data_IF_499360745810
#
_entry.id   IF_499360745810
#
_cell.length_a   1.000
_cell.length_b   1.000
_cell.length_c   1.000
_cell.angle_alpha   90.00
_cell.angle_beta   90.00
_cell.angle_gamma   90.00
#
_symmetry.space_group_name_H-M   'P 1'
#
loop_
_entity.id
_entity.type
_entity.pdbx_description
1 polymer ?
#
# COMPACT_ATOMS: atom_id res chain seq x y z
N UNK A 1 10.48 -0.22 -1.39
CA UNK A 1 9.43 0.25 -3.09
C UNK A 1 8.51 0.82 -2.89
N UNK A 2 9.31 1.87 -3.05
CA UNK A 2 8.46 3.57 -3.10
C UNK A 2 7.01 3.90 -3.93
N UNK A 3 7.50 3.55 -4.96
CA UNK A 3 6.33 3.42 -6.24
C UNK A 3 5.97 2.52 -6.93
N UNK A 4 4.74 1.64 -5.95
CA UNK A 4 4.17 1.20 -6.28
C UNK A 4 3.22 1.48 -7.36
N UNK A 5 3.03 0.57 -8.66
CA UNK A 5 1.96 1.57 -9.55
C UNK A 5 0.66 1.28 -8.94
N UNK A 6 0.14 2.49 -8.54
CA UNK A 6 -1.23 3.05 -8.40
C UNK A 6 -2.25 3.18 -10.08
N UNK A 7 -3.68 4.16 -9.63
CA UNK A 7 -4.46 3.56 -11.06
C UNK A 7 -3.53 4.53 -11.90
N UNK A 8 -2.81 5.61 -11.79
CA UNK A 8 -2.26 6.63 -12.90
C UNK A 8 -1.20 6.38 -12.82
N UNK A 9 -0.26 6.63 -14.09
CA UNK A 9 1.07 6.52 -14.50
C UNK A 9 1.42 7.71 -15.39
N UNK A 10 2.48 8.42 -15.67
CA UNK A 10 2.79 9.61 -16.18
C UNK A 10 3.47 9.29 -17.30
N UNK A 11 2.94 9.65 -18.51
CA UNK A 11 3.88 9.42 -19.42
C UNK A 11 4.97 9.38 -19.55
N UNK A 12 6.20 8.21 -20.02
CA UNK A 12 7.28 8.45 -20.22
C UNK A 12 8.04 7.66 -18.51
N UNK A 13 7.15 7.34 -17.61
CA UNK A 13 7.93 6.38 -16.62
C UNK A 13 8.15 5.24 -17.06
N UNK A 14 8.82 4.56 -16.54
CA UNK A 14 10.07 3.11 -16.68
C UNK A 14 8.90 2.04 -15.84
N UNK A 15 8.17 1.17 -16.45
CA UNK A 15 7.49 0.27 -16.20
C UNK A 15 8.13 -0.96 -15.72
N UNK A 16 8.84 -0.95 -14.13
CA UNK A 16 9.44 -2.50 -14.00
C UNK A 16 8.72 -3.31 -13.36
N UNK A 17 8.83 -4.82 -13.62
CA UNK A 17 7.53 -5.40 -13.46
C UNK A 17 8.88 -6.56 -12.66
N UNK A 18 7.76 -7.27 -11.60
CA UNK A 18 8.50 -8.13 -10.65
C UNK A 18 7.91 -9.20 -10.92
N UNK A 19 9.04 -10.42 -11.87
CA UNK A 19 8.32 -11.68 -11.69
C UNK A 19 8.73 -12.99 -10.74
N UNK A 20 7.61 -14.14 -10.30
CA UNK A 20 7.84 -14.78 -9.49
C UNK A 20 9.29 -15.69 -9.94
N UNK A 21 9.65 -15.48 -8.78
CA UNK A 21 10.98 -16.39 -8.80
C UNK A 21 11.24 -17.31 -7.65
N UNK A 22 12.17 -17.73 -7.14
CA UNK A 22 12.01 -18.83 -6.07
C UNK A 22 11.38 -18.85 -4.57
N UNK A 23 10.70 -19.76 -3.87
CA UNK A 23 10.18 -20.02 -3.07
C UNK A 23 11.47 -20.33 -1.39
N UNK A 24 11.04 -19.33 -0.90
CA UNK A 24 11.73 -19.38 0.51
C UNK A 24 11.14 -19.31 1.90
N UNK A 25 10.96 -20.63 2.90
CA UNK A 25 10.54 -20.46 4.31
C UNK A 25 11.56 -19.80 5.15
N UNK A 26 10.76 -19.52 6.03
CA UNK A 26 11.88 -19.03 7.21
C UNK A 26 11.23 -18.95 8.49
N UNK A 27 11.38 -18.71 9.68
CA UNK A 27 10.48 -18.97 10.97
C UNK A 27 10.90 -17.28 11.43
N UNK A 28 10.39 -16.54 12.24
CA UNK A 28 10.95 -15.79 12.65
C UNK A 28 10.18 -15.60 14.16
N UNK A 29 10.63 -15.06 15.31
CA UNK A 29 10.13 -14.97 16.38
C UNK A 29 9.47 -13.33 16.72
N UNK A 30 8.38 -13.52 17.21
CA UNK A 30 7.31 -12.36 17.26
C UNK A 30 8.11 -11.64 18.05
N UNK A 31 8.86 -10.91 18.33
CA UNK A 31 9.57 -9.87 19.80
C UNK A 31 8.06 -8.97 20.28
N UNK A 32 7.47 -8.10 19.37
CA UNK A 32 6.51 -6.80 19.55
C UNK A 32 5.18 -7.10 18.78
N UNK A 33 4.18 -6.59 18.79
CA UNK A 33 2.47 -6.65 18.05
C UNK A 33 2.87 -6.33 16.96
N UNK A 34 3.86 -5.63 16.36
CA UNK A 34 4.07 -5.59 14.81
C UNK A 34 5.99 -6.14 14.80
N UNK A 35 5.53 -6.94 13.76
CA UNK A 35 6.71 -7.40 13.06
C UNK A 35 7.83 -6.84 12.71
N UNK A 36 7.22 -5.93 12.17
CA UNK A 36 8.49 -5.02 11.65
C UNK A 36 8.35 -5.02 10.00
N UNK A 37 6.91 -5.80 9.36
CA UNK A 37 6.55 -5.70 7.85
C UNK A 37 5.78 -4.61 7.31
N UNK A 38 6.26 -3.88 6.40
CA UNK A 38 4.73 -2.79 5.66
C UNK A 38 4.70 -3.60 5.03
N UNK A 39 3.26 -4.13 4.89
CA UNK A 39 2.83 -4.79 3.51
C UNK A 39 2.08 -4.42 2.99
N UNK A 40 1.74 -4.71 1.33
CA UNK A 40 1.15 -3.60 0.36
C UNK A 40 0.84 -4.83 -0.51
N UNK A 41 -0.20 -4.45 -1.42
CA UNK A 41 -0.83 -5.75 -2.35
C UNK A 41 -0.58 -4.93 -3.70
N UNK A 42 -1.11 -5.85 -4.74
CA UNK A 42 -1.16 -5.68 -6.27
C UNK A 42 -2.47 -5.02 -7.23
N UNK A 43 -3.39 -4.76 -6.15
CA UNK A 43 -5.12 -5.25 -6.35
C UNK A 43 -5.69 -6.35 -6.80
N UNK A 44 -4.79 -7.76 -6.89
CA UNK A 44 -5.33 -8.88 -7.07
C UNK A 44 -5.07 -9.93 -6.01
N UNK A 45 -4.97 -9.29 -4.93
CA UNK A 45 -4.72 -10.73 -3.80
C UNK A 45 -3.21 -11.36 -3.36
N UNK A 46 -2.64 -10.16 -4.24
CA UNK A 46 -0.76 -10.71 -4.13
C UNK A 46 -0.13 -9.58 -3.43
N UNK A 47 -0.30 -10.00 -1.87
CA UNK A 47 0.73 -9.19 -0.82
C UNK A 47 2.18 -9.27 -1.15
N UNK A 48 2.89 -8.21 -0.44
CA UNK A 48 4.52 -7.88 -0.98
C UNK A 48 4.70 -7.41 0.58
N UNK A 49 6.31 -7.54 1.03
CA UNK A 49 7.04 -6.74 1.71
C UNK A 49 7.49 -5.36 1.35
N UNK A 50 6.74 -3.99 1.59
CA UNK A 50 6.95 -2.78 0.84
C UNK A 50 7.85 -2.32 1.73
N UNK A 51 7.87 -2.56 3.21
CA UNK A 51 9.25 -1.80 3.83
C UNK A 51 9.11 -2.86 4.85
N UNK A 52 10.66 -2.53 4.93
CA UNK A 52 10.69 -3.36 6.47
C UNK A 52 11.85 -2.63 7.35
N UNK A 53 10.82 -2.63 8.55
CA UNK A 53 11.00 -1.40 9.84
C UNK A 53 12.65 -1.86 10.17
N UNK A 54 13.63 -0.79 10.47
CA UNK A 54 15.24 -0.92 11.02
C UNK A 54 14.81 -1.68 12.43
N UNK A 55 15.84 -2.48 13.05
CA UNK A 55 15.80 -2.71 14.39
C UNK A 55 14.84 -3.71 14.53
N UNK A 56 13.54 -4.31 13.47
CA UNK A 56 12.62 -4.89 14.23
C UNK A 56 12.75 -6.57 14.02
N UNK A 57 12.08 -7.50 14.36
CA UNK A 57 12.33 -8.82 14.00
C UNK A 57 12.27 -9.29 12.77
N UNK A 58 11.69 -8.60 11.60
CA UNK A 58 11.70 -8.96 10.17
C UNK A 58 12.97 -8.28 9.65
N UNK A 59 13.76 -7.13 10.55
CA UNK A 59 15.24 -6.57 9.59
C UNK A 59 16.61 -7.41 10.48
N UNK A 60 15.87 -7.97 11.65
CA UNK A 60 16.74 -8.74 11.92
C UNK A 60 17.06 -10.56 11.08
N UNK A 61 16.11 -10.82 10.60
CA UNK A 61 15.79 -12.04 9.36
C UNK A 61 16.44 -11.20 8.06
N UNK A 62 17.00 -10.57 7.91
CA UNK A 62 17.81 -10.04 6.18
C UNK A 62 18.76 -10.97 6.54
N UNK A 63 19.07 -11.56 5.43
CA UNK A 63 18.20 -11.30 3.91
C UNK A 63 17.49 -12.68 3.65
N UNK A 64 17.05 -13.06 4.45
CA UNK A 64 15.79 -13.86 4.18
C UNK A 64 14.22 -13.53 4.13
N UNK A 65 14.45 -12.49 4.50
CA UNK A 65 13.45 -11.54 4.08
C UNK A 65 13.85 -10.15 3.46
N UNK A 66 13.04 -9.78 2.53
CA UNK A 66 13.47 -8.60 2.05
C UNK A 66 11.94 -8.02 1.35
N UNK A 67 12.39 -6.68 0.62
CA UNK A 67 11.15 -5.74 0.16
C UNK A 67 11.20 -6.58 -1.36
N UNK A 68 9.96 -6.53 -1.63
CA UNK A 68 9.28 -7.21 -2.90
C UNK A 68 9.34 -8.43 -2.61
N UNK A 69 9.30 -9.26 -1.76
CA UNK A 69 9.13 -10.44 -1.24
C UNK A 69 7.62 -10.73 -1.15
N UNK A 70 6.83 -11.66 -1.88
CA UNK A 70 5.20 -11.79 -2.10
C UNK A 70 5.24 -12.78 -1.02
N UNK A 71 4.07 -12.51 0.02
CA UNK A 71 3.76 -13.46 0.95
C UNK A 71 2.76 -14.18 0.55
N UNK A 72 3.29 -15.87 0.81
CA UNK A 72 2.60 -16.93 0.16
C UNK A 72 1.89 -17.38 1.42
N UNK A 73 2.33 -17.67 1.96
CA UNK A 73 2.06 -18.34 3.24
C UNK A 73 2.25 -17.83 4.88
N UNK A 74 1.18 -18.09 5.85
CA UNK A 74 2.09 -17.30 7.47
C UNK A 74 1.61 -18.73 8.45
N UNK A 75 2.57 -19.40 9.14
CA UNK A 75 1.94 -20.78 9.24
C UNK A 75 1.45 -21.71 8.42
N UNK A 76 0.12 -22.12 8.66
CA UNK A 76 -0.49 -23.09 7.72
C UNK A 76 -1.53 -22.59 6.53
N UNK A 77 -1.59 -21.46 7.31
CA UNK A 77 -2.84 -20.43 6.44
C UNK A 77 -2.19 -20.06 5.19
N UNK A 78 -2.78 -20.16 4.03
CA UNK A 78 -2.81 -18.98 2.27
C UNK A 78 -3.09 -18.07 2.98
N UNK A 79 -1.93 -16.86 2.41
CA UNK A 79 -2.65 -15.49 2.34
C UNK A 79 -2.86 -14.93 0.42
N UNK A 80 -2.38 -15.82 0.10
CA UNK A 80 -3.17 -15.80 -1.72
C UNK A 80 -4.60 -15.29 -2.22
N UNK A 81 -4.77 -14.19 -2.31
CA UNK A 81 -6.36 -14.13 -2.50
C UNK A 81 -6.90 -13.01 -1.70
N UNK A 82 -5.48 -12.52 -0.39
CA UNK A 82 -6.20 -11.78 0.72
C UNK A 82 -5.74 -10.33 0.56
N UNK A 83 -6.11 -9.29 0.95
CA UNK A 83 -5.63 -8.00 0.81
C UNK A 83 -4.47 -7.48 1.70
N UNK A 84 -4.03 -6.66 1.42
CA UNK A 84 -2.36 -6.44 2.13
C UNK A 84 -2.99 -5.94 4.01
N UNK A 85 -4.47 -5.38 4.07
CA UNK A 85 -4.74 -5.04 5.27
C UNK A 85 -4.79 -6.54 6.08
N UNK A 86 -6.18 -7.39 5.66
CA UNK A 86 -6.01 -8.60 5.96
C UNK A 86 -4.50 -9.58 6.52
N UNK A 87 -3.63 -9.64 5.58
CA UNK A 87 -2.69 -10.12 5.75
C UNK A 87 -1.52 -9.46 6.97
N UNK A 88 -2.08 -8.06 6.96
CA UNK A 88 -1.28 -7.58 8.18
C UNK A 88 -1.77 -7.54 9.55
N UNK A 89 -3.17 -7.29 9.40
CA UNK A 89 -4.03 -7.53 10.46
C UNK A 89 -3.90 -9.30 10.94
N UNK A 90 -3.57 -10.50 10.38
CA UNK A 90 -3.40 -11.57 10.72
C UNK A 90 -1.97 -11.92 11.11
N UNK A 91 -0.71 -11.36 10.59
CA UNK A 91 0.29 -10.72 11.96
C UNK A 91 0.69 -10.33 13.09
N UNK A 92 -0.50 -9.47 13.11
CA UNK A 92 -0.75 -8.66 14.15
C UNK A 92 -1.64 -9.01 15.11
N UNK A 93 -2.15 -10.28 15.04
CA UNK A 93 -2.96 -11.13 15.91
C UNK A 93 -1.95 -12.38 16.57
N UNK A 94 -1.31 -12.48 15.91
CA UNK A 94 -0.45 -13.89 16.49
C UNK A 94 0.34 -13.27 17.87
N UNK A 95 0.38 -14.13 18.40
CA UNK A 95 1.06 -13.99 20.32
C UNK A 95 1.86 -13.81 20.02
N UNK A 96 2.56 -12.50 20.93
CA UNK A 96 3.72 -12.33 21.15
C UNK A 96 4.63 -13.46 22.03
N UNK A 97 5.90 -13.29 21.33
CA UNK A 97 6.28 -15.02 22.08
C UNK A 97 6.27 -15.79 20.92
N UNK A 98 5.19 -16.06 20.37
CA UNK A 98 5.04 -17.06 19.13
C UNK A 98 6.26 -16.89 18.21
N UNK A 99 6.48 -18.44 17.12
CA UNK A 99 7.66 -18.45 16.28
C UNK A 99 6.35 -18.27 14.85
N UNK A 100 6.91 -17.93 14.22
CA UNK A 100 5.81 -16.97 12.81
C UNK A 100 6.68 -17.97 11.78
N UNK A 101 6.22 -18.61 11.10
CA UNK A 101 6.77 -19.59 9.67
C UNK A 101 6.04 -18.07 8.90
N UNK A 102 6.80 -17.89 7.92
CA UNK A 102 6.91 -17.07 6.51
C UNK A 102 7.22 -18.17 5.48
N UNK A 103 6.52 -18.33 4.50
CA UNK A 103 6.76 -18.84 2.67
C UNK A 103 6.55 -17.55 2.66
N UNK A 104 7.81 -17.04 1.81
CA UNK A 104 8.16 -16.07 0.20
C UNK A 104 8.11 -16.40 -0.52
N UNK A 105 8.16 -15.63 -1.36
CA UNK A 105 8.23 -15.79 -2.79
C UNK A 105 9.35 -14.49 -3.08
N UNK A 106 10.32 -14.58 -3.70
CA UNK A 106 11.69 -13.94 -3.97
C UNK A 106 10.94 -12.98 -5.34
N UNK A 107 11.25 -11.86 -5.68
CA UNK A 107 11.24 -11.56 -7.30
C UNK A 107 12.09 -11.69 -7.79
N UNK A 108 11.98 -12.40 -8.86
CA UNK A 108 13.12 -12.95 -9.51
C UNK A 108 14.51 -11.86 -10.14
N UNK A 109 15.33 -11.74 -9.16
CA UNK A 109 16.74 -11.03 -9.47
C UNK A 109 17.41 -11.33 -10.89
N UNK A 110 17.43 -10.45 -11.86
CA UNK A 110 18.47 -10.45 -12.88
C UNK A 110 17.61 -11.08 -14.24
N UNK A 111 15.86 -10.40 -14.29
CA UNK A 111 15.30 -10.55 -15.59
C UNK A 111 15.96 -10.32 -16.91
N UNK A 112 16.68 -9.41 -17.26
CA UNK A 112 17.33 -8.88 -18.11
C UNK A 112 18.18 -10.05 -19.43
N UNK A 113 18.32 -11.01 -18.39
CA UNK A 113 19.10 -12.42 -18.80
C UNK A 113 18.18 -13.34 -19.64
N UNK A 114 16.34 -12.54 -19.37
CA UNK A 114 15.81 -13.70 -20.45
C UNK A 114 14.80 -12.87 -20.98
N UNK A 115 14.96 -11.87 -21.39
CA UNK A 115 14.72 -10.81 -22.57
C UNK A 115 15.10 -11.15 -23.79
N UNK A 116 14.36 -11.82 -24.87
CA UNK A 116 14.85 -11.69 -26.20
C UNK A 116 15.02 -10.23 -26.70
N UNK A 117 16.40 -10.23 -27.90
CA UNK A 117 16.44 -9.10 -27.97
C UNK A 117 15.35 -8.40 -28.63
N UNK A 118 15.54 -6.89 -28.75
CA UNK A 118 14.06 -5.90 -29.18
C UNK A 118 14.15 -6.74 -30.89
N UNK A 119 12.89 -7.03 -30.95
CA UNK A 119 13.25 -7.54 -33.15
C UNK A 119 12.76 -5.52 -33.22
N UNK A 120 13.86 -5.42 -34.19
CA UNK A 120 13.57 -3.99 -34.34
C UNK A 120 12.06 -3.89 -35.26
N UNK A 121 10.98 -3.11 -35.19
CA UNK A 121 9.88 -2.69 -36.05
C UNK A 121 8.54 -2.46 -34.89
N UNK A 122 8.44 -1.32 -33.55
CA UNK A 122 7.71 -0.70 -33.53
C UNK A 122 7.81 0.57 -33.41
N UNK A 123 7.85 1.66 -34.58
CA UNK A 123 7.63 2.87 -34.49
C UNK A 123 6.79 3.47 -33.36
N UNK A 124 6.76 4.03 -31.90
CA UNK A 124 6.95 4.54 -30.91
C UNK A 124 5.72 5.76 -31.62
N UNK A 125 4.31 5.93 -31.43
CA UNK A 125 3.89 7.16 -31.95
C UNK A 125 4.69 8.66 -31.12
N UNK A 126 5.10 9.02 -31.94
CA UNK A 126 5.62 10.84 -31.53
C UNK A 126 3.95 11.46 -30.79
N UNK A 127 4.15 11.24 -30.05
CA UNK A 127 3.74 12.02 -28.68
C UNK A 127 4.21 13.77 -28.78
N UNK A 128 3.48 14.47 -28.69
CA UNK A 128 4.36 15.90 -28.71
C UNK A 128 4.44 16.16 -27.27
N UNK A 129 5.46 17.24 -27.15
CA UNK A 129 6.59 17.94 -26.38
C UNK A 129 5.38 18.32 -24.83
N UNK A 130 4.22 18.36 -24.72
CA UNK A 130 3.62 18.76 -23.70
C UNK A 130 3.67 17.47 -22.23
N UNK A 131 4.76 17.86 -21.91
CA UNK A 131 4.96 16.62 -20.44
C UNK A 131 3.76 16.36 -19.38
N UNK A 132 2.62 16.86 -19.86
CA UNK A 132 1.43 16.77 -18.81
C UNK A 132 0.53 15.75 -19.27
N UNK A 133 0.55 14.82 -19.15
CA UNK A 133 0.05 13.57 -20.35
C UNK A 133 0.00 12.43 -19.12
N UNK A 134 -0.97 11.57 -18.86
CA UNK A 134 -1.37 10.87 -17.61
C UNK A 134 -1.86 9.64 -18.34
N UNK A 135 -1.32 8.22 -18.39
CA UNK A 135 -2.48 7.15 -18.18
C UNK A 135 -3.36 6.94 -17.40
N UNK A 136 -4.59 6.78 -17.81
CA UNK A 136 -5.61 6.06 -16.21
C UNK A 136 -5.92 5.15 -16.39
N UNK A 137 -5.86 4.04 -15.89
CA UNK A 137 -6.45 2.50 -15.95
C UNK A 137 -7.82 2.70 -15.32
N UNK A 138 -9.27 2.22 -16.23
CA UNK A 138 -10.51 2.44 -15.80
C UNK A 138 -10.69 0.88 -15.14
N UNK A 139 -11.42 0.58 -14.24
CA UNK A 139 -12.02 -0.39 -13.68
C UNK A 139 -12.42 -1.80 -14.97
N UNK A 140 -13.26 -0.95 -16.02
CA UNK A 140 -13.17 -1.92 -17.17
C UNK A 140 -12.47 -2.58 -17.90
N UNK A 141 -11.08 -2.28 -17.57
CA UNK A 141 -9.88 -2.53 -17.63
C UNK A 141 -9.15 -1.78 -19.35
N UNK A 142 -9.98 -0.90 -19.67
CA UNK A 142 -9.41 -0.09 -20.60
C UNK A 142 -8.60 1.11 -20.17
N UNK A 143 -7.85 2.06 -20.89
CA UNK A 143 -6.69 2.84 -20.43
C UNK A 143 -6.57 4.22 -21.43
N UNK A 144 -7.27 4.90 -21.34
CA UNK A 144 -7.04 6.00 -21.54
C UNK A 144 -6.22 7.66 -21.61
N UNK A 145 -5.91 8.12 -22.18
CA UNK A 145 -4.85 9.14 -22.05
C UNK A 145 -5.49 10.34 -21.92
N UNK A 146 -5.21 11.18 -20.49
CA UNK A 146 -5.81 12.28 -19.83
C UNK A 146 -4.64 13.51 -19.84
N UNK A 147 -4.72 14.07 -20.25
CA UNK A 147 -4.24 15.69 -19.98
C UNK A 147 -4.19 15.69 -18.40
N UNK A 148 -2.52 16.06 -17.48
CA UNK A 148 -2.83 16.38 -15.89
C UNK A 148 -3.13 17.65 -15.75
N UNK A 149 -4.51 18.08 -15.50
CA UNK A 149 -4.52 19.53 -14.89
C UNK A 149 -3.42 20.04 -13.94
N UNK A 150 -2.39 21.25 -14.65
CA UNK A 150 -2.09 21.69 -13.79
C UNK A 150 -1.59 21.36 -12.01
N UNK A 151 -0.13 21.06 -11.71
CA UNK A 151 0.16 20.74 -10.42
C UNK A 151 -0.43 21.58 -9.46
N UNK A 152 -0.63 22.61 -9.49
CA UNK A 152 -1.14 23.68 -8.58
C UNK A 152 -2.67 24.33 -8.62
N UNK A 153 -3.68 23.93 -9.53
CA UNK A 153 -5.16 24.01 -8.99
C UNK A 153 -5.36 22.60 -8.10
N UNK A 154 -5.55 22.76 -7.09
CA UNK A 154 -6.34 22.26 -5.83
C UNK A 154 -7.70 22.14 -6.46
N UNK A 155 -7.77 20.92 -7.11
CA UNK A 155 -9.29 20.94 -7.61
C UNK A 155 -10.03 20.93 -6.13
N UNK A 156 -11.29 21.86 -6.20
CA UNK A 156 -11.94 21.97 -5.47
C UNK A 156 -12.62 20.29 -5.41
N UNK A 157 -12.37 19.96 -3.69
CA UNK A 157 -13.17 18.72 -3.41
C UNK A 157 -11.90 17.41 -3.64
N UNK A 158 -10.57 17.81 -3.82
CA UNK A 158 -9.50 16.66 -4.32
C UNK A 158 -8.77 16.66 -2.57
N UNK A 159 -8.89 15.82 -2.01
CA UNK A 159 -8.44 15.89 -0.67
C UNK A 159 -6.77 15.87 -0.73
N UNK A 160 -6.19 16.84 0.45
CA UNK A 160 -5.12 17.16 0.70
C UNK A 160 -4.09 16.27 0.44
N UNK A 161 -2.80 15.75 0.07
CA UNK A 161 -1.92 14.83 -0.43
C UNK A 161 -1.12 14.49 1.11
N UNK A 162 -1.07 15.77 1.98
CA UNK A 162 -0.43 15.75 3.39
C UNK A 162 -1.45 14.72 4.47
N UNK A 163 -2.67 15.42 4.13
CA UNK A 163 -3.42 14.22 4.96
C UNK A 163 -3.18 12.84 4.40
N UNK A 164 -3.35 12.34 3.13
CA UNK A 164 -3.60 11.06 2.87
C UNK A 164 -2.11 10.40 2.98
N UNK A 165 -1.11 11.01 3.11
CA UNK A 165 -0.04 10.81 3.66
C UNK A 165 0.35 10.20 4.95
N UNK A 166 -0.47 11.21 6.06
CA UNK A 166 -0.30 11.23 7.16
C UNK A 166 -1.49 10.02 7.85
N UNK A 167 -2.04 9.50 6.99
CA UNK A 167 -3.35 8.29 7.61
C UNK A 167 -2.56 7.21 7.07
N UNK A 168 -2.39 7.04 6.07
CA UNK A 168 -1.22 5.85 5.62
C UNK A 168 0.14 5.75 6.69
N UNK A 169 0.76 6.43 7.04
CA UNK A 169 1.66 6.31 8.14
C UNK A 169 1.28 6.08 9.87
N UNK A 170 -0.30 6.94 9.52
CA UNK A 170 -0.99 6.15 10.99
C UNK A 170 -0.99 4.51 11.02
N UNK A 171 -1.49 4.01 9.55
CA UNK A 171 -1.97 2.77 9.21
C UNK A 171 -0.57 1.81 9.00
N UNK A 172 0.54 2.44 8.80
CA UNK A 172 1.60 1.48 8.99
C UNK A 172 2.43 1.23 10.12
N UNK A 173 1.58 2.29 11.23
CA UNK A 173 2.33 2.07 12.55
C UNK A 173 1.24 1.16 13.26
N UNK A 174 0.26 1.55 12.96
CA UNK A 174 -0.80 0.62 13.88
C UNK A 174 -1.08 -0.70 13.44
N UNK A 175 -1.15 -1.29 12.21
CA UNK A 175 -1.34 -2.49 11.38
C UNK A 175 -0.43 -2.85 10.85
N UNK A 176 0.70 -2.11 10.24
CA UNK A 176 2.02 -2.89 9.33
C UNK A 176 1.53 -2.73 7.72
N UNK A 177 0.51 -2.25 7.51
CA UNK A 177 -0.29 -1.86 5.97
C UNK A 177 0.39 -0.73 5.52
N UNK A 178 0.56 -0.48 4.25
CA UNK A 178 0.47 0.70 3.51
C UNK A 178 -0.12 0.64 2.01
N UNK A 179 -1.38 1.48 2.14
CA UNK A 179 -2.35 1.96 0.31
C UNK A 179 -3.06 3.01 0.69
N UNK A 180 -2.79 3.98 -0.42
CA UNK A 180 -3.12 5.56 -0.41
C UNK A 180 -4.07 5.45 -1.10
N UNK A 181 -4.77 4.71 -1.66
CA UNK A 181 -6.30 4.56 -2.18
C UNK A 181 -6.93 4.13 -1.25
N UNK A 182 -6.64 3.11 -0.48
CA UNK A 182 -7.36 3.00 0.95
C UNK A 182 -7.60 4.23 1.87
N UNK A 183 -6.02 5.26 2.21
CA UNK A 183 -6.24 6.35 2.79
C UNK A 183 -6.80 7.12 2.54
N UNK A 184 -6.90 7.63 1.26
CA UNK A 184 -8.05 8.05 0.07
C UNK A 184 -9.28 8.46 0.41
N UNK A 185 -9.58 7.10 0.86
CA UNK A 185 -10.95 6.49 0.65
C UNK A 185 -11.63 6.83 1.98
N UNK A 186 -10.59 6.48 3.54
CA UNK A 186 -10.91 6.87 4.34
C UNK A 186 -10.74 8.52 4.71
N UNK A 187 -10.34 8.96 3.86
CA UNK A 187 -10.27 10.89 3.88
C UNK A 187 -11.85 11.17 3.41
N UNK A 188 -12.18 10.59 2.64
CA UNK A 188 -12.82 10.91 1.83
C UNK A 188 -14.93 10.85 2.81
N UNK A 189 -14.68 9.82 3.46
CA UNK A 189 -15.48 9.44 4.68
C UNK A 189 -15.20 10.13 6.15
N UNK A 190 -14.69 10.53 6.24
CA UNK A 190 -14.04 11.73 7.00
C UNK A 190 -14.89 13.10 7.04
N UNK A 191 -14.00 13.69 5.76
CA UNK A 191 -14.61 14.68 5.26
C UNK A 191 -16.46 14.97 4.98
N UNK A 192 -16.71 13.61 4.83
CA UNK A 192 -18.38 13.53 5.14
C UNK A 192 -18.83 13.68 6.39
N UNK A 193 -18.24 13.12 7.41
CA UNK A 193 -18.45 12.97 8.74
C UNK A 193 -18.40 14.36 9.99
N UNK A 194 -19.06 14.39 10.79
CA UNK A 194 -19.44 16.05 11.85
C UNK A 194 -18.38 15.18 12.99
N UNK A 195 -18.59 14.11 13.14
CA UNK A 195 -18.20 13.12 15.03
C UNK A 195 -17.45 11.69 14.40
N UNK A 196 -16.78 11.66 15.57
CA UNK A 196 -15.95 10.48 15.41
C UNK A 196 -16.51 8.61 15.21
N UNK A 197 -18.17 9.07 16.14
CA UNK A 197 -19.37 8.05 15.95
C UNK A 197 -19.96 8.33 14.72
N UNK A 198 -20.06 9.09 13.90
CA UNK A 198 -21.06 9.05 13.03
C UNK A 198 -19.78 8.67 11.63
N UNK A 199 -18.26 9.08 11.72
CA UNK A 199 -17.14 8.09 10.48
C UNK A 199 -17.42 6.63 10.95
N UNK A 200 -17.29 5.91 12.22
CA UNK A 200 -17.73 4.60 12.82
C UNK A 200 -18.95 3.52 11.95
N UNK A 201 -19.85 4.67 12.35
CA UNK A 201 -20.98 4.28 11.42
C UNK A 201 -20.91 4.53 9.63
N UNK A 202 -20.10 5.63 9.20
CA UNK A 202 -20.11 5.86 7.70
C UNK A 202 -19.19 4.67 7.54
N UNK A 203 -18.29 4.18 7.91
CA UNK A 203 -17.09 3.07 7.65
C UNK A 203 -18.00 2.02 7.46
N UNK A 204 -19.18 1.56 7.97
CA UNK A 204 -19.51 -0.06 8.46
C UNK A 204 -20.36 0.32 7.07
N UNK A 205 -20.91 1.15 6.45
CA UNK A 205 -21.86 1.74 5.69
C UNK A 205 -21.38 1.62 3.82
N UNK A 206 -19.73 1.69 4.20
CA UNK A 206 -18.92 1.94 2.52
C UNK A 206 -18.32 0.03 2.26
N UNK A 207 -18.09 0.30 1.59
CA UNK A 207 -17.10 -0.80 0.97
C UNK A 207 -16.30 -1.18 2.38
N UNK A 208 -15.44 -0.06 3.13
CA UNK A 208 -14.67 0.03 4.01
C UNK A 208 -15.26 -1.11 4.98
N UNK A 209 -16.81 -1.08 4.86
CA UNK A 209 -16.99 -1.85 6.34
C UNK A 209 -16.18 -3.38 6.08
N UNK A 210 -15.62 -4.45 4.92
CA UNK A 210 -14.97 -5.19 5.25
C UNK A 210 -13.84 -5.40 6.08
N UNK A 211 -13.35 -4.38 6.79
CA UNK A 211 -11.99 -3.88 7.09
C UNK A 211 -11.83 -3.96 8.31
N UNK A 212 -13.33 -3.51 8.85
CA UNK A 212 -13.25 -4.08 10.47
C UNK A 212 -12.47 -3.40 11.49
N UNK A 213 -12.17 -1.94 10.93
CA UNK A 213 -11.18 -1.05 11.73
C UNK A 213 -12.01 -1.49 13.48
N UNK A 214 -10.75 -1.31 13.92
CA UNK A 214 -10.81 -1.26 15.69
C UNK A 214 -11.44 0.48 15.95
N UNK A 215 -12.52 0.66 16.58
CA UNK A 215 -12.77 1.79 16.81
C UNK A 215 -12.05 2.78 17.40
N UNK A 216 -10.93 2.56 18.06
CA UNK A 216 -9.47 3.03 19.00
C UNK A 216 -9.21 4.04 17.53
N UNK A 217 -8.86 2.92 16.31
CA UNK A 217 -7.58 3.69 15.17
C UNK A 217 -8.89 4.36 14.64
N UNK A 218 -10.29 3.96 14.51
CA UNK A 218 -11.32 5.26 13.81
C UNK A 218 -11.05 6.40 14.33
N UNK A 219 -11.35 6.46 15.73
CA UNK A 219 -10.79 7.88 16.48
C UNK A 219 -9.57 8.34 15.96
N UNK A 220 -8.67 8.02 16.10
CA UNK A 220 -7.44 8.48 15.62
C UNK A 220 -7.17 9.29 14.34
N UNK A 221 -7.56 8.21 13.68
CA UNK A 221 -8.05 8.58 12.08
C UNK A 221 -8.51 9.98 11.67
N UNK A 222 -9.72 10.06 12.88
CA UNK A 222 -10.99 11.25 12.51
C UNK A 222 -9.85 12.36 13.03
N UNK A 223 -9.54 12.33 14.55
CA UNK A 223 -8.68 12.99 15.04
C UNK A 223 -7.52 13.89 14.34
N UNK A 224 -6.65 12.76 13.31
CA UNK A 224 -5.34 13.28 12.37
C UNK A 224 -6.53 13.92 11.59
N UNK A 225 -7.41 13.55 10.91
CA UNK A 225 -7.71 14.17 9.78
C UNK A 225 -8.38 15.47 10.00
N UNK A 226 -8.76 15.60 11.67
CA UNK A 226 -9.83 16.91 11.70
C UNK A 226 -8.52 17.96 12.00
N UNK A 227 -7.43 17.91 12.28
CA UNK A 227 -6.56 18.37 12.94
C UNK A 227 -5.51 19.11 12.31
N UNK A 228 -5.19 18.28 10.50
CA UNK A 228 -4.21 18.81 9.73
C UNK A 228 -5.63 19.70 8.99
N UNK A 229 -6.65 19.87 8.56
CA UNK A 229 -7.74 20.36 8.16
C UNK A 229 -7.74 21.53 8.97
N UNK A 230 -7.49 21.59 10.02
CA UNK A 230 -8.06 23.05 10.64
C UNK A 230 -6.98 23.10 11.26
N UNK A 231 -5.96 23.22 10.39
CA UNK A 231 -4.05 23.61 10.81
C UNK A 231 -3.70 23.40 11.67
N UNK A 232 -3.80 22.88 12.68
CA UNK A 232 -3.57 22.46 14.05
C UNK A 232 -2.69 20.57 13.67
N UNK A 233 -1.51 21.36 13.40
CA UNK A 233 -0.25 20.40 12.78
C UNK A 233 -0.26 19.08 13.69
N UNK A 234 0.22 17.85 12.86
CA UNK A 234 0.28 16.64 13.15
C UNK A 234 1.40 16.70 14.78
N UNK A 235 0.06 16.17 16.28
CA UNK A 235 0.55 16.09 17.04
C UNK A 235 2.01 15.05 16.92
N UNK A 236 2.93 15.23 17.18
CA UNK A 236 3.95 14.39 17.43
C UNK A 236 3.90 13.79 18.54
N UNK A 237 3.60 12.67 18.68
CA UNK A 237 4.14 11.65 19.71
C UNK A 237 5.45 11.63 20.18
N UNK A 238 5.55 12.76 21.46
CA UNK A 238 7.02 12.24 22.24
C UNK A 238 6.96 11.04 22.99
#
# INVERSE_FOLDING_TARGET
MDAVVSSQLNFGDILFLHVRGEKRELEIQKTDKIIGLTISDNGIGKCFVKKIRPGSAADLARPAVAEGMHIERINDVDMVGKRHYDVALFLRELPIGSTVKLRLICPFENGLTKINPRQEGISSPKIGDNGAMTIRFKANGSAVVQQVAEPNKEKEGEVPAEIVAAINKLFEEYIGCSDEELSRSVCEVAAMSNTPVEMVTKLRETELASFSFPDELVFDLYGLYSDIKSGRGIPVKQ
#
